data_IF_921863829638
#
_entry.id   IF_921863829638
#
_cell.length_a   1.000
_cell.length_b   1.000
_cell.length_c   1.000
_cell.angle_alpha   90.00
_cell.angle_beta   90.00
_cell.angle_gamma   90.00
#
_symmetry.space_group_name_H-M   'P 1'
#
loop_
_entity.id
_entity.type
_entity.pdbx_description
1 polymer ?
#
# COMPACT_ATOMS: atom_id res chain seq x y z
N UNK A 1 26.93 -60.10 11.29
CA UNK A 1 25.45 -59.70 10.61
C UNK A 1 26.05 -59.07 9.15
N UNK A 2 25.67 -59.34 7.92
CA UNK A 2 26.38 -59.15 7.36
C UNK A 2 25.79 -57.78 6.40
N UNK A 3 26.63 -56.65 5.86
CA UNK A 3 26.83 -55.77 4.64
C UNK A 3 25.45 -54.65 4.65
N UNK A 4 25.62 -53.93 4.40
CA UNK A 4 25.10 -53.12 3.27
C UNK A 4 24.94 -52.92 1.83
N UNK A 5 24.17 -52.73 1.10
CA UNK A 5 24.44 -52.29 -0.16
C UNK A 5 24.08 -50.51 -0.11
N UNK A 6 24.71 -49.90 -1.11
CA UNK A 6 24.32 -48.83 -1.82
C UNK A 6 23.89 -48.83 -3.18
N UNK A 7 22.82 -48.20 -3.91
CA UNK A 7 22.42 -47.91 -5.11
C UNK A 7 21.23 -47.32 -5.15
N UNK A 8 21.88 -45.96 -5.38
CA UNK A 8 21.53 -45.29 -6.62
C UNK A 8 20.32 -46.08 -7.49
N UNK A 9 18.99 -44.94 -7.87
CA UNK A 9 19.00 -44.65 -9.00
C UNK A 9 17.63 -43.01 -9.22
N UNK A 10 18.71 -42.08 -9.73
CA UNK A 10 17.93 -42.14 -11.08
C UNK A 10 16.38 -40.61 -10.84
N UNK A 11 16.42 -38.98 -10.97
CA UNK A 11 15.68 -38.01 -10.98
C UNK A 11 14.24 -38.65 -11.88
N UNK A 12 13.44 -37.84 -11.80
CA UNK A 12 12.71 -37.20 -12.98
C UNK A 12 12.91 -35.32 -13.14
N UNK A 13 13.69 -35.00 -13.95
CA UNK A 13 13.15 -33.25 -14.45
C UNK A 13 12.02 -33.71 -15.11
N UNK A 14 10.95 -33.02 -14.64
CA UNK A 14 10.23 -32.49 -15.25
C UNK A 14 10.29 -31.43 -15.91
N UNK A 15 10.58 -31.34 -17.52
CA UNK A 15 10.51 -30.12 -18.63
C UNK A 15 8.73 -29.73 -18.42
N UNK A 16 9.03 -28.12 -18.28
CA UNK A 16 7.61 -27.48 -18.81
C UNK A 16 8.07 -27.03 -20.14
N UNK A 17 7.75 -27.26 -21.48
CA UNK A 17 7.73 -27.05 -22.57
C UNK A 17 7.66 -25.54 -22.84
N UNK A 18 8.39 -25.07 -23.09
CA UNK A 18 8.37 -23.28 -24.07
C UNK A 18 7.25 -23.69 -25.46
N UNK A 19 6.16 -22.97 -24.99
CA UNK A 19 5.06 -22.63 -26.31
C UNK A 19 5.86 -21.77 -27.34
N UNK A 20 6.74 -21.62 -27.81
CA UNK A 20 7.19 -20.60 -28.94
C UNK A 20 6.01 -20.29 -30.28
N UNK A 21 5.80 -19.42 -29.72
CA UNK A 21 4.90 -18.88 -31.60
C UNK A 21 5.86 -17.82 -31.85
N UNK A 22 6.52 -18.12 -32.89
CA UNK A 22 7.08 -17.61 -34.16
C UNK A 22 6.58 -17.59 -35.37
N UNK A 23 6.43 -16.35 -36.41
CA UNK A 23 5.79 -15.91 -37.86
C UNK A 23 4.73 -15.21 -37.10
N UNK A 24 5.19 -13.79 -37.84
CA UNK A 24 5.60 -13.46 -38.81
C UNK A 24 5.88 -12.00 -39.00
N UNK A 25 7.01 -11.70 -40.02
CA UNK A 25 7.65 -10.35 -40.46
C UNK A 25 6.93 -10.31 -41.75
N UNK A 26 6.46 -9.12 -41.91
CA UNK A 26 6.22 -8.33 -43.31
C UNK A 26 6.35 -7.29 -42.70
N UNK A 27 6.96 -6.28 -43.07
CA UNK A 27 7.29 -5.15 -43.71
C UNK A 27 6.52 -3.94 -44.13
N UNK A 28 7.35 -2.71 -43.53
CA UNK A 28 7.27 -1.56 -43.49
C UNK A 28 6.22 -0.83 -44.89
N UNK A 29 5.19 -0.13 -44.03
CA UNK A 29 4.50 0.89 -44.78
C UNK A 29 4.65 2.46 -44.53
N UNK A 30 5.25 3.37 -44.82
CA UNK A 30 4.29 4.67 -44.05
C UNK A 30 3.52 5.13 -44.71
N UNK A 31 2.24 5.38 -44.26
CA UNK A 31 1.73 6.94 -44.74
C UNK A 31 0.81 7.42 -43.63
N UNK A 32 0.87 8.42 -43.32
CA UNK A 32 -0.34 9.65 -43.46
C UNK A 32 -1.82 9.28 -43.06
N UNK A 33 -1.99 10.41 -41.92
CA UNK A 33 -3.08 10.54 -41.44
C UNK A 33 -4.60 10.44 -42.34
N UNK A 34 -5.06 9.61 -41.76
CA UNK A 34 -6.82 9.98 -41.99
C UNK A 34 -7.73 9.43 -41.21
N UNK A 35 -8.63 9.98 -40.18
CA UNK A 35 -10.28 9.62 -39.92
C UNK A 35 -10.22 8.44 -38.98
N UNK A 36 -10.31 8.23 -37.73
CA UNK A 36 -11.51 7.76 -37.28
C UNK A 36 -12.68 8.48 -37.30
N UNK A 37 -13.39 8.27 -38.29
CA UNK A 37 -14.43 8.30 -38.06
C UNK A 37 -15.58 7.58 -36.81
N UNK A 38 -16.51 8.55 -35.96
CA UNK A 38 -17.07 8.40 -34.97
C UNK A 38 -18.20 7.89 -35.68
N UNK A 39 -18.91 6.57 -35.18
CA UNK A 39 -20.74 6.74 -34.85
C UNK A 39 -21.15 7.05 -33.58
N UNK A 40 -21.64 7.79 -32.97
CA UNK A 40 -22.96 8.05 -32.80
C UNK A 40 -23.04 7.59 -31.07
N UNK A 41 -22.74 8.79 -30.30
CA UNK A 41 -23.02 8.99 -28.71
C UNK A 41 -22.59 10.19 -28.45
N UNK A 42 -23.74 11.24 -29.28
CA UNK A 42 -23.78 12.71 -28.61
C UNK A 42 -23.75 13.35 -27.25
N UNK A 43 -22.79 13.28 -26.37
CA UNK A 43 -23.49 14.37 -25.24
C UNK A 43 -22.05 15.67 -25.77
N UNK A 44 -23.19 16.57 -25.92
CA UNK A 44 -22.48 18.23 -26.07
C UNK A 44 -22.09 18.49 -24.66
N UNK A 45 -20.60 18.44 -24.49
CA UNK A 45 -20.32 19.37 -23.41
C UNK A 45 -19.29 20.38 -24.09
N UNK A 46 -19.60 21.84 -23.98
CA UNK A 46 -18.91 22.66 -24.65
C UNK A 46 -17.83 23.19 -23.79
N UNK A 47 -16.77 23.46 -25.02
CA UNK A 47 -15.69 23.71 -24.51
C UNK A 47 -15.78 25.18 -23.81
N UNK A 48 -15.61 25.36 -22.59
CA UNK A 48 -14.82 26.64 -21.86
C UNK A 48 -14.15 26.43 -20.85
N UNK A 49 -12.85 27.85 -21.41
CA UNK A 49 -11.56 27.89 -20.41
C UNK A 49 -10.60 27.12 -20.09
N UNK A 50 -9.97 27.23 -20.51
CA UNK A 50 -8.72 27.11 -19.96
C UNK A 50 -8.35 28.41 -18.65
N UNK A 51 -8.28 27.38 -17.83
CA UNK A 51 -7.09 28.33 -16.83
C UNK A 51 -6.57 27.21 -16.34
N UNK A 52 -5.05 27.65 -16.98
CA UNK A 52 -4.11 26.93 -16.47
C UNK A 52 -3.59 27.50 -14.99
N UNK A 53 -3.80 26.99 -13.89
CA UNK A 53 -3.35 26.85 -12.57
C UNK A 53 -3.77 26.10 -11.81
N UNK A 54 -2.20 25.39 -11.36
CA UNK A 54 -2.09 24.38 -10.36
C UNK A 54 -2.74 23.21 -10.31
N UNK A 55 -2.15 22.11 -10.49
CA UNK A 55 -2.10 20.71 -10.04
C UNK A 55 -1.77 20.71 -8.61
N UNK A 56 -2.87 21.56 -7.75
CA UNK A 56 -3.01 21.52 -6.35
C UNK A 56 -2.93 20.00 -6.05
N UNK A 57 -1.80 19.29 -5.99
CA UNK A 57 -2.05 17.91 -5.45
C UNK A 57 -2.38 18.43 -3.96
N UNK A 58 -3.38 18.57 -3.44
CA UNK A 58 -3.54 19.09 -1.88
C UNK A 58 -4.34 17.85 -1.45
N UNK A 59 -3.08 17.27 -0.83
CA UNK A 59 -2.74 15.98 -0.13
C UNK A 59 -3.93 15.79 1.24
N UNK A 60 -5.20 15.61 0.79
CA UNK A 60 -6.75 15.29 0.63
C UNK A 60 -6.59 14.00 1.79
N UNK A 61 -7.18 14.18 3.24
CA UNK A 61 -7.12 13.55 3.85
C UNK A 61 -7.32 12.12 3.69
N UNK A 62 -7.14 10.82 4.07
CA UNK A 62 -7.84 9.75 3.56
C UNK A 62 -8.84 9.45 4.33
N UNK A 63 -9.23 9.95 5.42
CA UNK A 63 -10.17 10.08 6.11
C UNK A 63 -11.53 11.48 6.03
N UNK A 64 -12.97 10.75 5.97
CA UNK A 64 -13.85 11.57 5.92
C UNK A 64 -13.73 12.42 7.37
N UNK A 65 -14.39 13.14 8.19
CA UNK A 65 -14.89 13.94 9.46
C UNK A 65 -15.83 12.60 10.22
N UNK A 66 -16.54 12.16 9.79
CA UNK A 66 -17.32 11.20 11.13
C UNK A 66 -15.84 9.87 10.72
N UNK A 67 -15.62 9.06 9.90
CA UNK A 67 -14.39 8.21 9.93
C UNK A 67 -13.13 8.62 10.76
N UNK A 68 -13.22 10.38 10.91
CA UNK A 68 -12.01 10.70 11.83
C UNK A 68 -12.42 10.37 13.05
N UNK A 69 -14.03 10.80 13.63
CA UNK A 69 -13.83 10.86 14.92
C UNK A 69 -14.34 9.69 15.27
N UNK A 70 -14.66 8.13 14.53
CA UNK A 70 -14.88 6.53 14.91
C UNK A 70 -13.15 6.18 14.97
N UNK A 71 -12.24 6.69 14.17
CA UNK A 71 -11.19 5.54 14.43
C UNK A 71 -10.78 6.41 15.85
N UNK A 72 -10.68 7.82 16.22
CA UNK A 72 -10.16 8.41 17.28
C UNK A 72 -11.11 7.53 18.76
N UNK A 73 -12.78 7.56 18.44
CA UNK A 73 -13.50 6.90 19.63
C UNK A 73 -13.00 5.24 19.69
N UNK A 74 -12.40 4.61 18.44
CA UNK A 74 -12.38 3.02 18.39
C UNK A 74 -10.51 3.03 19.59
N UNK A 75 -9.83 4.01 19.45
CA UNK A 75 -8.61 4.02 19.89
C UNK A 75 -8.98 4.60 21.55
N UNK A 76 -10.01 5.34 21.85
CA UNK A 76 -10.52 5.61 23.31
C UNK A 76 -10.81 4.34 23.79
N UNK A 77 -11.77 3.45 22.80
CA UNK A 77 -12.62 2.58 23.76
C UNK A 77 -11.28 1.69 23.84
N UNK A 78 -10.78 1.23 23.25
CA UNK A 78 -9.09 0.36 23.73
C UNK A 78 -8.13 0.42 24.21
N UNK A 79 -8.42 2.12 24.72
CA UNK A 79 -7.51 1.83 26.16
C UNK A 79 -8.60 2.45 27.99
N UNK A 80 -9.65 2.51 27.53
CA UNK A 80 -10.92 2.37 28.22
C UNK A 80 -11.21 1.07 28.98
N UNK A 81 -11.01 -0.07 27.85
CA UNK A 81 -11.31 -1.47 28.02
C UNK A 81 -9.75 -1.77 28.44
N UNK A 82 -8.69 -1.18 28.60
CA UNK A 82 -7.41 -1.68 29.12
C UNK A 82 -6.99 -2.46 27.64
N UNK A 83 -7.01 -2.70 27.08
CA UNK A 83 -5.94 -3.65 25.98
C UNK A 83 -4.99 -2.87 25.45
N UNK A 84 -4.74 -1.50 25.72
CA UNK A 84 -3.67 -0.75 25.12
C UNK A 84 -3.09 0.19 26.39
N UNK A 85 -1.89 0.97 26.65
CA UNK A 85 -1.64 1.69 27.71
C UNK A 85 -1.58 3.27 27.37
N UNK A 86 -1.72 4.26 28.30
CA UNK A 86 -1.94 5.31 27.59
C UNK A 86 -0.65 6.27 26.74
N UNK A 87 0.31 5.79 26.88
CA UNK A 87 1.31 6.22 25.50
C UNK A 87 1.34 5.48 24.65
N UNK A 88 0.77 3.97 24.53
CA UNK A 88 0.48 2.95 23.08
C UNK A 88 -0.68 4.34 22.98
N UNK A 89 -1.31 4.59 23.50
CA UNK A 89 -3.02 5.37 23.03
C UNK A 89 -2.35 6.69 22.39
N UNK A 90 -1.10 7.05 23.27
CA UNK A 90 -0.92 8.52 22.46
C UNK A 90 0.36 8.61 21.00
N UNK A 91 0.68 7.13 20.69
CA UNK A 91 1.61 6.40 20.05
C UNK A 91 0.46 6.39 18.53
N UNK A 92 -1.05 5.61 18.65
CA UNK A 92 -1.53 5.62 17.71
C UNK A 92 -2.92 6.86 17.49
N UNK A 93 -2.74 8.23 18.29
CA UNK A 93 -3.67 9.08 18.14
C UNK A 93 -2.46 10.04 17.22
N UNK A 94 -1.47 9.94 17.45
CA UNK A 94 -0.37 10.75 16.83
C UNK A 94 0.16 10.22 15.34
N UNK A 95 -0.19 8.89 15.66
CA UNK A 95 0.36 8.09 14.14
C UNK A 95 -1.26 8.49 13.14
N UNK A 96 -2.75 8.46 13.44
CA UNK A 96 -3.46 8.72 13.26
C UNK A 96 -3.73 10.44 12.50
N UNK A 97 -3.13 11.18 13.18
CA UNK A 97 -2.66 12.48 12.52
C UNK A 97 -1.84 12.88 11.79
N UNK A 98 -1.27 12.40 11.91
CA UNK A 98 -0.03 12.51 10.88
C UNK A 98 -0.53 11.72 9.47
N UNK A 99 -1.40 10.69 8.94
CA UNK A 99 -2.03 10.23 8.25
C UNK A 99 -3.23 11.51 7.70
N UNK A 100 -3.94 11.89 8.62
CA UNK A 100 -4.92 12.79 8.19
C UNK A 100 -4.06 14.03 7.59
N UNK A 101 -2.99 14.36 8.07
CA UNK A 101 -1.89 15.17 7.36
C UNK A 101 -1.74 15.23 5.88
N UNK A 102 -1.74 13.94 5.78
CA UNK A 102 -1.56 13.44 4.33
C UNK A 102 0.10 12.69 4.35
N UNK A 103 0.38 12.59 5.75
CA UNK A 103 1.78 12.18 5.12
C UNK A 103 1.39 10.31 5.43
N UNK A 104 0.88 9.37 4.42
CA UNK A 104 0.55 8.28 4.35
C UNK A 104 1.60 7.48 4.85
N UNK A 105 3.05 7.68 4.76
CA UNK A 105 3.86 6.27 5.16
C UNK A 105 4.87 7.10 6.14
N UNK A 106 4.70 7.35 7.47
CA UNK A 106 5.42 7.81 8.26
C UNK A 106 6.45 6.97 9.27
N UNK A 107 7.98 7.07 8.97
CA UNK A 107 8.38 6.55 9.48
C UNK A 107 8.13 6.60 11.48
N UNK A 108 8.29 5.19 11.99
CA UNK A 108 7.99 5.11 13.77
C UNK A 108 8.92 6.03 14.04
N UNK A 109 10.07 6.45 13.67
CA UNK A 109 10.83 7.66 14.78
C UNK A 109 10.24 8.93 14.80
N UNK A 110 9.06 9.05 13.46
CA UNK A 110 9.00 10.57 13.20
C UNK A 110 7.64 10.70 14.01
N UNK A 111 7.01 9.27 14.35
CA UNK A 111 5.84 9.25 15.39
C UNK A 111 6.15 9.43 16.66
N UNK A 112 7.67 8.63 16.60
CA UNK A 112 8.19 8.59 18.42
C UNK A 112 8.38 9.72 18.45
N UNK A 113 8.72 11.13 17.83
CA UNK A 113 9.70 12.46 18.23
C UNK A 113 8.49 13.03 18.08
N UNK A 114 7.08 13.31 17.62
CA UNK A 114 6.25 14.01 17.47
C UNK A 114 5.53 13.34 18.79
N UNK A 115 5.33 11.96 18.82
CA UNK A 115 4.55 11.92 20.56
C UNK A 115 5.44 12.32 21.63
N UNK A 116 6.67 12.63 22.08
CA UNK A 116 7.67 12.67 22.56
C UNK A 116 8.12 11.35 23.59
N UNK A 117 7.86 10.03 22.89
CA UNK A 117 7.86 9.00 23.69
C UNK A 117 9.00 7.77 22.98
N UNK A 118 9.50 6.85 23.24
CA UNK A 118 10.46 5.88 23.04
C UNK A 118 9.91 5.12 21.42
N UNK A 119 10.97 4.79 20.42
CA UNK A 119 10.33 3.96 19.71
C UNK A 119 10.40 3.01 19.85
N UNK A 120 10.51 1.85 20.65
CA UNK A 120 9.85 0.71 21.20
C UNK A 120 8.61 0.80 21.67
N UNK A 121 7.94 1.74 22.41
CA UNK A 121 6.60 2.26 22.36
C UNK A 121 6.08 1.87 21.05
N UNK A 122 6.23 2.70 19.94
CA UNK A 122 5.61 2.94 19.12
C UNK A 122 5.71 1.62 18.55
N UNK A 123 6.53 1.16 18.16
CA UNK A 123 6.64 -0.20 17.93
C UNK A 123 5.63 -1.35 18.44
N UNK A 124 5.68 -1.10 19.94
CA UNK A 124 4.87 -1.84 20.73
C UNK A 124 3.73 -1.48 20.26
N UNK A 125 3.01 -0.19 20.32
CA UNK A 125 1.61 0.05 19.97
C UNK A 125 1.03 -0.54 18.38
N UNK A 126 2.27 -0.23 17.77
CA UNK A 126 1.50 -0.58 16.59
C UNK A 126 1.36 -2.15 16.12
N UNK A 127 2.29 -3.09 16.60
CA UNK A 127 2.46 -4.05 17.14
C UNK A 127 0.90 -4.46 17.61
N UNK A 128 0.17 -3.91 18.80
CA UNK A 128 -0.69 -4.49 19.38
C UNK A 128 -1.88 -3.98 18.66
N UNK A 129 -1.86 -2.49 18.12
CA UNK A 129 -2.64 -2.17 17.41
C UNK A 129 -3.66 -3.21 16.15
N UNK A 130 -2.03 -3.22 15.63
CA UNK A 130 -2.45 -4.51 13.97
C UNK A 130 -3.41 -6.23 15.01
N UNK A 131 -2.64 -6.67 16.32
CA UNK A 131 -3.26 -7.65 16.65
C UNK A 131 -4.73 -7.48 16.99
N UNK A 132 -5.18 -6.15 17.31
CA UNK A 132 -6.81 -5.93 17.78
C UNK A 132 -7.17 -5.67 17.06
N UNK A 133 -6.69 -5.79 15.37
CA UNK A 133 -7.35 -5.31 13.86
C UNK A 133 -7.62 -3.84 14.35
N UNK A 134 -6.82 -2.97 15.02
CA UNK A 134 -7.13 -1.46 14.47
C UNK A 134 -6.28 -0.69 13.76
N UNK A 135 -5.54 -1.63 13.34
CA UNK A 135 -4.13 -0.81 12.26
C UNK A 135 -3.81 -2.08 11.36
N UNK A 136 -4.64 -1.61 9.91
CA UNK A 136 -3.86 -2.37 9.38
C UNK A 136 -2.19 -1.74 8.33
N UNK A 137 -1.44 -2.38 8.37
CA UNK A 137 0.17 -1.86 8.07
C UNK A 137 0.70 -2.79 6.80
N UNK A 138 0.30 -2.07 5.34
CA UNK A 138 0.71 -2.38 4.22
C UNK A 138 2.27 -2.28 3.86
N UNK A 139 3.19 -2.96 4.03
CA UNK A 139 4.77 -2.73 3.42
C UNK A 139 4.75 -2.70 1.99
N UNK A 140 4.90 -1.67 1.37
CA UNK A 140 5.21 -1.06 0.42
C UNK A 140 7.05 -1.59 -0.04
N UNK A 141 7.03 -1.94 -1.34
CA UNK A 141 7.91 -2.69 -2.18
C UNK A 141 8.54 -1.92 -3.36
N UNK A 142 9.76 -1.76 -3.50
CA UNK A 142 10.39 -0.91 -4.63
C UNK A 142 11.11 -2.21 -5.42
N UNK A 143 11.40 -1.82 -6.90
CA UNK A 143 12.31 -2.57 -7.67
C UNK A 143 13.65 -1.95 -7.43
N UNK A 144 14.57 -2.23 -7.17
CA UNK A 144 15.86 -1.35 -7.10
C UNK A 144 17.03 -3.06 -7.46
N UNK A 145 17.54 -2.22 -8.37
CA UNK A 145 18.87 -3.27 -9.28
C UNK A 145 17.99 -4.85 -9.64
N UNK A 146 16.54 -4.96 -9.67
CA UNK A 146 15.82 -6.19 -10.15
C UNK A 146 15.61 -6.90 -8.67
N UNK A 147 15.48 -6.08 -7.42
CA UNK A 147 15.31 -7.06 -6.53
C UNK A 147 14.12 -6.22 -5.68
N UNK A 148 13.07 -6.74 -5.06
CA UNK A 148 12.05 -6.21 -4.46
C UNK A 148 12.92 -5.77 -3.06
N UNK A 149 12.71 -4.30 -2.69
CA UNK A 149 13.36 -3.59 -1.62
C UNK A 149 12.67 -2.76 -0.67
N UNK A 150 12.38 -3.11 0.28
CA UNK A 150 11.19 -2.65 1.07
C UNK A 150 10.91 -1.04 1.12
N UNK A 151 10.56 -0.16 0.92
CA UNK A 151 10.62 1.14 1.27
C UNK A 151 9.99 1.72 2.42
N UNK A 152 8.68 1.66 2.68
CA UNK A 152 7.87 2.10 3.85
C UNK A 152 7.09 1.72 4.44
N UNK A 153 6.01 1.63 5.29
CA UNK A 153 4.84 1.07 5.84
C UNK A 153 4.03 1.98 5.57
N UNK A 154 2.77 1.39 4.43
CA UNK A 154 1.21 2.47 4.85
C UNK A 154 0.53 1.83 6.07
N UNK A 155 -0.37 2.51 6.84
CA UNK A 155 -1.12 2.27 7.47
C UNK A 155 -2.60 2.86 7.19
N UNK A 156 -3.56 2.10 7.84
CA UNK A 156 -4.53 2.31 7.71
C UNK A 156 -5.55 2.20 8.54
N UNK A 157 -6.05 2.66 9.64
CA UNK A 157 -7.20 2.46 10.69
C UNK A 157 -8.40 2.02 10.54
N UNK A 158 -8.66 0.80 11.00
CA UNK A 158 -9.90 0.51 10.68
C UNK A 158 -10.84 0.93 12.28
N UNK A 159 -11.87 1.79 11.92
CA UNK A 159 -12.82 2.19 13.24
C UNK A 159 -13.74 0.52 13.10
N UNK A 160 -13.54 -0.01 13.99
CA UNK A 160 -14.41 -1.40 14.62
C UNK A 160 -15.62 -0.89 14.74
N UNK A 161 -16.73 -1.24 13.87
CA UNK A 161 -17.94 -0.93 14.15
C UNK A 161 -18.91 -1.97 15.02
#
# INVERSE_FOLDING_TARGET
MIVLPALSNQKPKTIIPLRIIRHSRLSAQKSKASFIKNEAYGLYIKPCLVIQGFYLMTTRSLYTKQQSNDVVATIFDAFDNGSITLHMKQALINLFQILKSGNNSPTQRHVANKARISLRTVSEAIRVAKALGLVLVVPQYEIVKGRPRRLANRYFFNALK
#
